data_IF_157279341093
#
_entry.id   IF_157279341093
#
_cell.length_a   1.000
_cell.length_b   1.000
_cell.length_c   1.000
_cell.angle_alpha   90.00
_cell.angle_beta   90.00
_cell.angle_gamma   90.00
#
_symmetry.space_group_name_H-M   'P 1'
#
loop_
_entity.id
_entity.type
_entity.pdbx_description
1 polymer ?
#
# COMPACT_ATOMS: atom_id res chain seq x y z
N UNK A 1 0.49 -9.92 8.12
CA UNK A 1 0.07 -9.51 9.45
C UNK A 1 1.49 -8.62 9.80
N UNK A 2 2.87 -8.80 9.30
CA UNK A 2 3.64 -8.33 10.09
C UNK A 2 3.63 -6.81 9.96
N UNK A 3 3.28 -5.78 8.80
CA UNK A 3 3.43 -4.86 8.70
C UNK A 3 2.05 -3.86 10.06
N UNK A 4 0.74 -5.02 10.39
CA UNK A 4 0.29 -4.61 11.23
C UNK A 4 0.58 -4.65 12.63
N UNK A 5 1.61 -5.45 13.28
CA UNK A 5 1.76 -5.80 14.24
C UNK A 5 3.29 -5.09 14.62
N UNK A 6 3.54 -4.63 13.61
CA UNK A 6 5.59 -3.76 13.63
C UNK A 6 5.18 -2.97 12.29
N UNK A 7 4.46 -1.62 13.04
CA UNK A 7 4.26 -0.60 11.67
C UNK A 7 5.33 0.18 11.45
N UNK A 8 6.23 0.60 12.29
CA UNK A 8 8.28 1.18 12.06
C UNK A 8 8.56 0.14 11.10
N UNK A 9 9.13 0.40 9.70
CA UNK A 9 9.99 -0.46 9.39
C UNK A 9 11.02 0.68 8.31
N UNK A 10 12.02 -0.14 7.68
CA UNK A 10 12.92 0.69 6.50
C UNK A 10 12.35 0.10 5.53
N UNK A 11 12.32 1.90 5.07
CA UNK A 11 12.34 1.77 3.64
C UNK A 11 13.55 1.95 2.42
N UNK A 12 13.57 0.97 1.52
CA UNK A 12 14.90 1.30 0.57
C UNK A 12 14.44 1.66 -0.97
N UNK A 13 14.07 2.69 -1.29
CA UNK A 13 14.09 3.27 -2.88
C UNK A 13 14.98 3.86 -3.78
N UNK A 14 15.40 3.28 -4.46
CA UNK A 14 16.96 3.56 -5.25
C UNK A 14 18.41 3.54 -4.23
N UNK A 15 18.49 5.01 -3.91
CA UNK A 15 19.75 5.28 -3.29
C UNK A 15 18.94 5.54 -2.06
N UNK A 16 17.68 5.68 -1.67
CA UNK A 16 17.43 6.45 -0.58
C UNK A 16 17.01 5.23 0.73
N UNK A 17 17.32 5.37 1.82
CA UNK A 17 17.02 4.19 2.81
C UNK A 17 16.32 5.16 4.06
N UNK A 18 15.50 5.25 4.38
CA UNK A 18 14.54 5.67 5.24
C UNK A 18 13.60 4.77 6.30
N UNK A 19 13.26 5.40 7.53
CA UNK A 19 12.18 5.01 8.36
C UNK A 19 11.17 5.12 8.12
N UNK A 20 9.90 4.60 8.06
CA UNK A 20 8.53 4.68 7.56
C UNK A 20 7.52 4.08 8.66
N UNK A 21 6.66 4.79 8.54
CA UNK A 21 5.21 4.28 9.50
C UNK A 21 4.19 3.91 8.69
N UNK A 22 4.01 2.30 8.67
CA UNK A 22 2.77 1.16 7.55
C UNK A 22 1.97 1.57 7.90
N UNK A 23 0.84 1.98 7.04
CA UNK A 23 -0.48 2.25 7.98
C UNK A 23 -1.77 1.65 6.44
N UNK A 24 -2.68 1.03 7.11
CA UNK A 24 -3.52 0.20 5.92
C UNK A 24 -4.21 1.50 5.65
N UNK A 25 -4.46 1.78 4.37
CA UNK A 25 -5.91 2.61 3.68
C UNK A 25 -6.91 1.72 4.16
N UNK A 26 -8.11 2.36 4.46
CA UNK A 26 -9.17 2.23 4.04
C UNK A 26 -10.52 2.78 3.64
N UNK A 27 -11.59 1.88 3.65
CA UNK A 27 -12.76 2.83 2.98
C UNK A 27 -12.89 3.61 1.23
N UNK A 28 -12.87 4.80 1.24
CA UNK A 28 -13.44 5.43 0.18
C UNK A 28 -11.64 5.87 -0.46
N UNK A 29 -11.34 6.53 0.52
CA UNK A 29 -9.67 6.74 0.28
C UNK A 29 -8.52 5.36 -0.03
N UNK A 30 -8.99 4.43 0.42
CA UNK A 30 -8.61 3.26 -0.51
C UNK A 30 -8.78 2.88 -1.52
N UNK A 31 -10.06 2.82 -1.80
CA UNK A 31 -10.93 2.70 -3.40
C UNK A 31 -9.82 4.21 -4.35
N UNK A 32 -10.10 4.94 -4.05
CA UNK A 32 -9.14 6.11 -4.52
C UNK A 32 -8.02 5.75 -5.15
N UNK A 33 -7.41 5.67 -4.34
CA UNK A 33 -5.67 5.30 -4.57
C UNK A 33 -5.67 3.90 -5.00
N UNK A 34 -6.27 3.18 -4.94
CA UNK A 34 -6.37 1.64 -5.34
C UNK A 34 -6.81 2.17 -7.19
N UNK A 35 -7.76 2.97 -7.60
CA UNK A 35 -8.20 2.90 -9.00
C UNK A 35 -6.80 3.92 -9.67
N UNK A 36 -6.25 4.90 -8.68
CA UNK A 36 -5.46 5.68 -9.35
C UNK A 36 -3.81 4.52 -9.96
N UNK A 37 -3.63 3.33 -8.85
CA UNK A 37 -2.84 2.19 -8.87
C UNK A 37 -2.93 1.60 -10.44
N UNK A 38 -4.84 1.29 -10.98
CA UNK A 38 -5.04 0.66 -11.52
C UNK A 38 -4.90 1.21 -12.96
N UNK A 39 -4.96 2.74 -12.70
CA UNK A 39 -4.91 3.64 -13.64
C UNK A 39 -3.45 3.28 -14.82
N UNK A 40 -2.42 3.44 -13.53
CA UNK A 40 -1.35 3.36 -14.14
C UNK A 40 -0.93 1.93 -14.46
N UNK A 41 -1.47 0.90 -14.04
CA UNK A 41 -0.96 -0.32 -14.11
C UNK A 41 -2.28 -1.07 -14.36
N UNK A 42 -2.76 -1.48 -15.38
CA UNK A 42 -4.17 -2.45 -15.49
C UNK A 42 -4.12 -4.12 -14.54
N UNK A 43 -3.07 -4.56 -14.39
CA UNK A 43 -2.67 -5.16 -13.79
C UNK A 43 -3.14 -5.35 -12.52
N UNK A 44 -3.27 -4.49 -11.68
CA UNK A 44 -3.86 -3.99 -10.49
C UNK A 44 -4.98 -4.65 -10.12
N UNK A 45 -6.00 -4.01 -11.26
CA UNK A 45 -7.35 -4.48 -11.37
C UNK A 45 -7.82 -5.93 -11.47
N UNK A 46 -6.82 -6.22 -12.31
CA UNK A 46 -7.08 -7.67 -12.51
C UNK A 46 -6.99 -8.89 -11.41
N UNK A 47 -6.15 -8.28 -10.33
CA UNK A 47 -5.81 -9.08 -9.16
C UNK A 47 -6.99 -9.17 -8.27
N UNK A 48 -7.76 -7.38 -8.02
CA UNK A 48 -8.63 -7.59 -6.82
C UNK A 48 -10.13 -8.42 -7.67
N UNK A 49 -9.96 -8.47 -9.12
CA UNK A 49 -11.40 -9.56 -9.95
C UNK A 49 -11.01 -10.84 -9.42
N UNK A 50 -9.54 -11.37 -9.38
CA UNK A 50 -9.44 -12.81 -8.99
C UNK A 50 -10.00 -13.35 -7.84
N UNK A 51 -10.42 -12.59 -6.73
CA UNK A 51 -10.50 -12.57 -5.60
C UNK A 51 -11.14 -11.94 -4.60
N UNK A 52 -12.48 -12.73 -3.45
CA UNK A 52 -13.11 -11.88 -2.52
C UNK A 52 -12.81 -11.05 -1.52
N UNK A 53 -11.37 -11.38 -1.45
CA UNK A 53 -10.96 -10.07 -0.21
C UNK A 53 -10.50 -9.00 -1.31
N UNK A 54 -10.62 -7.73 -0.17
CA UNK A 54 -10.33 -6.31 -0.97
C UNK A 54 -9.05 -6.75 -0.41
N UNK A 55 -8.43 -6.60 -1.57
CA UNK A 55 -6.86 -6.13 -1.44
C UNK A 55 -6.28 -4.58 -0.75
N UNK A 56 -5.71 -5.49 0.24
CA UNK A 56 -5.11 -4.22 0.89
C UNK A 56 -4.23 -3.19 0.32
N UNK A 57 -4.06 -1.87 0.86
CA UNK A 57 -3.34 -0.47 0.28
C UNK A 57 -2.79 -0.32 1.61
N UNK A 58 -1.59 -0.50 1.38
CA UNK A 58 -0.65 -0.01 2.82
C UNK A 58 0.17 1.90 2.31
N UNK A 59 -0.46 2.84 3.22
CA UNK A 59 0.27 4.07 3.10
C UNK A 59 1.67 4.01 4.18
N UNK A 60 3.08 3.98 3.07
CA UNK A 60 4.15 4.16 4.18
C UNK A 60 4.52 5.82 4.00
N UNK A 61 4.62 6.30 4.82
CA UNK A 61 4.79 7.44 5.76
C UNK A 61 6.22 7.85 6.02
N UNK A 62 7.25 8.34 5.90
CA UNK A 62 8.55 8.76 6.14
C UNK A 62 8.19 9.20 7.65
N UNK A 63 9.18 8.48 8.68
CA UNK A 63 9.18 9.50 10.23
C UNK A 63 10.98 9.82 9.99
N UNK A 64 10.97 10.60 10.59
CA UNK A 64 11.87 11.21 10.68
C UNK A 64 12.38 13.03 10.14
#
# INVERSE_FOLDING_TARGET
FNLLAHPEVIVERGTDKYAAKAMVVTGGERDRVFARQVALRPQFGEYQQKTRRTIPVVELKRIG
#
